data_IF_363960350668
#
_entry.id   IF_363960350668
#
_cell.length_a   1.000
_cell.length_b   1.000
_cell.length_c   1.000
_cell.angle_alpha   90.00
_cell.angle_beta   90.00
_cell.angle_gamma   90.00
#
_symmetry.space_group_name_H-M   'P 1'
#
loop_
_entity.id
_entity.type
_entity.pdbx_description
1 polymer ?
#
# COMPACT_ATOMS: atom_id res chain seq x y z
N UNK A 1 15.91 -27.87 10.26
CA UNK A 1 15.47 -28.36 11.63
C UNK A 1 14.72 -27.23 12.07
N UNK A 2 14.22 -26.21 12.05
CA UNK A 2 13.82 -25.06 13.31
C UNK A 2 13.05 -25.81 14.10
N UNK A 3 13.59 -26.17 15.58
CA UNK A 3 12.84 -26.33 16.37
C UNK A 3 12.06 -25.38 16.36
N UNK A 4 10.48 -25.28 16.38
CA UNK A 4 9.26 -24.65 17.17
C UNK A 4 9.33 -25.10 18.38
N UNK A 5 10.06 -23.78 19.25
CA UNK A 5 9.57 -23.84 20.55
C UNK A 5 8.23 -23.76 21.53
N UNK A 6 7.96 -24.87 21.31
CA UNK A 6 5.86 -24.97 21.28
C UNK A 6 6.17 -24.84 22.67
N UNK A 7 5.83 -23.38 23.21
CA UNK A 7 5.28 -22.99 24.66
C UNK A 7 4.38 -24.07 25.22
N UNK A 8 5.03 -24.73 26.05
CA UNK A 8 3.59 -25.64 26.80
C UNK A 8 3.30 -24.90 28.02
N UNK A 9 1.88 -24.40 28.08
CA UNK A 9 1.74 -23.60 29.22
C UNK A 9 0.87 -24.34 30.06
N UNK A 10 0.72 -24.61 31.41
CA UNK A 10 0.52 -25.38 32.42
C UNK A 10 -1.22 -24.56 32.36
N UNK A 11 -1.85 -25.44 32.60
CA UNK A 11 -3.18 -25.74 32.91
C UNK A 11 -3.59 -24.21 33.98
N UNK A 12 -2.90 -24.26 34.79
CA UNK A 12 -3.15 -22.99 35.95
C UNK A 12 -2.84 -21.42 35.13
N UNK A 13 -1.74 -21.58 34.21
CA UNK A 13 -1.30 -20.53 32.90
C UNK A 13 -2.55 -20.22 32.22
N UNK A 14 -2.47 -21.21 31.40
CA UNK A 14 -4.02 -21.50 30.62
C UNK A 14 -5.51 -20.84 31.77
N UNK A 15 -6.08 -21.41 32.69
CA UNK A 15 -6.72 -20.54 33.51
C UNK A 15 -6.73 -19.33 33.97
N UNK A 16 -5.30 -19.00 33.73
CA UNK A 16 -5.28 -17.37 34.29
C UNK A 16 -5.53 -16.50 33.22
N UNK A 17 -5.26 -16.80 31.82
CA UNK A 17 -5.76 -16.38 30.62
C UNK A 17 -7.10 -16.23 30.38
N UNK A 18 -7.47 -17.32 30.76
CA UNK A 18 -9.23 -17.67 30.59
C UNK A 18 -9.82 -16.84 31.39
N UNK A 19 -9.46 -16.65 32.70
CA UNK A 19 -10.11 -15.66 33.70
C UNK A 19 -10.07 -14.25 33.13
N UNK A 20 -8.49 -13.55 32.92
CA UNK A 20 -8.82 -12.21 32.47
C UNK A 20 -9.20 -12.03 30.84
N UNK A 21 -9.02 -12.89 30.23
CA UNK A 21 -9.91 -12.88 28.78
C UNK A 21 -11.52 -13.42 28.97
N UNK A 22 -12.25 -13.59 29.84
CA UNK A 22 -13.68 -13.60 30.53
C UNK A 22 -14.42 -12.66 30.50
N UNK A 23 -15.15 -12.21 29.48
CA UNK A 23 -16.89 -11.30 29.54
C UNK A 23 -17.24 -11.07 30.35
N UNK A 24 -17.96 -10.55 31.00
CA UNK A 24 -19.06 -10.27 31.93
C UNK A 24 -19.95 -9.52 31.55
N UNK A 25 -21.03 -9.78 31.10
CA UNK A 25 -22.32 -8.93 30.67
C UNK A 25 -22.68 -7.95 31.88
N UNK A 26 -22.44 -8.08 33.22
CA UNK A 26 -22.01 -6.78 34.48
C UNK A 26 -20.93 -5.67 34.74
N UNK A 27 -20.02 -6.28 33.80
CA UNK A 27 -18.77 -5.13 34.09
C UNK A 27 -18.98 -4.16 32.64
N UNK A 28 -18.74 -3.09 33.05
CA UNK A 28 -18.94 -1.81 32.60
C UNK A 28 -17.39 -1.81 31.85
N UNK A 29 -17.41 -2.00 30.64
CA UNK A 29 -16.24 -1.78 29.68
C UNK A 29 -16.06 -0.49 28.62
N UNK A 30 -14.96 0.45 29.09
CA UNK A 30 -14.71 1.79 28.67
C UNK A 30 -14.87 1.12 26.90
N UNK A 31 -15.33 2.39 25.96
CA UNK A 31 -14.82 2.38 24.92
C UNK A 31 -13.49 2.99 24.63
N UNK A 32 -12.63 2.08 23.82
CA UNK A 32 -11.55 2.69 23.31
C UNK A 32 -11.42 3.90 23.10
N UNK A 33 -10.26 5.19 23.98
CA UNK A 33 -10.06 6.56 23.64
C UNK A 33 -10.24 6.84 22.56
N UNK A 34 -10.84 7.96 22.12
CA UNK A 34 -10.68 8.14 20.32
C UNK A 34 -9.11 9.26 20.62
N UNK A 35 -8.44 9.05 20.06
CA UNK A 35 -6.96 9.39 20.01
C UNK A 35 -6.65 10.30 18.54
N UNK A 36 -6.98 9.97 17.26
CA UNK A 36 -6.95 10.45 16.27
C UNK A 36 -8.40 10.50 15.23
N UNK A 37 -8.56 11.40 14.71
CA UNK A 37 -9.47 11.84 13.47
C UNK A 37 -9.01 12.32 12.20
N UNK A 38 -9.97 12.01 11.42
CA UNK A 38 -9.59 12.86 9.96
C UNK A 38 -10.81 14.44 10.07
N UNK A 39 -10.79 15.24 10.37
CA UNK A 39 -11.62 16.33 10.64
C UNK A 39 -12.95 16.14 11.99
N UNK A 40 -14.02 15.02 11.71
CA UNK A 40 -15.28 14.59 12.83
C UNK A 40 -14.95 13.28 12.64
N UNK A 41 -14.25 12.71 11.86
CA UNK A 41 -14.63 11.03 11.46
C UNK A 41 -13.05 10.41 12.34
N UNK A 42 -13.71 9.50 13.34
CA UNK A 42 -12.29 8.13 13.99
C UNK A 42 -11.55 7.71 13.22
N UNK A 43 -10.32 7.98 12.90
CA UNK A 43 -9.39 6.97 12.31
C UNK A 43 -8.17 6.21 13.16
N UNK A 44 -8.17 6.36 14.40
CA UNK A 44 -7.31 6.03 15.45
C UNK A 44 -7.85 6.00 17.54
N UNK A 45 -8.51 4.73 17.90
CA UNK A 45 -8.15 4.64 19.22
C UNK A 45 -7.07 4.20 19.42
N UNK A 46 -7.13 4.28 21.05
CA UNK A 46 -5.77 3.17 21.67
C UNK A 46 -6.47 2.20 21.59
N UNK A 47 -5.53 1.21 21.14
CA UNK A 47 -6.25 -0.56 21.82
C UNK A 47 -5.50 -1.10 20.48
N UNK A 48 -5.79 -0.28 19.27
CA UNK A 48 -6.00 -0.54 17.78
C UNK A 48 -4.71 0.32 17.20
N UNK A 49 -4.55 -0.06 16.11
CA UNK A 49 -3.97 0.29 14.79
C UNK A 49 -4.47 1.05 13.82
N UNK A 50 -4.16 1.57 13.03
CA UNK A 50 -4.45 1.94 11.51
C UNK A 50 -3.00 1.88 10.84
N UNK A 51 -3.27 2.34 9.13
CA UNK A 51 -2.39 2.18 8.16
C UNK A 51 -2.47 3.31 7.34
N UNK A 52 -1.37 3.84 6.56
CA UNK A 52 -1.59 4.56 5.21
C UNK A 52 -0.39 3.70 4.43
N UNK A 53 -1.77 3.41 3.36
CA UNK A 53 -0.98 2.84 2.62
C UNK A 53 -1.21 3.82 0.75
N UNK A 54 0.08 3.28 0.01
CA UNK A 54 0.26 4.03 -1.76
C UNK A 54 1.80 3.64 -1.93
N UNK A 55 1.31 3.85 -3.45
CA UNK A 55 2.71 3.67 -4.63
C UNK A 55 3.70 4.54 -3.70
N UNK A 56 4.68 3.49 -4.48
CA UNK A 56 6.11 4.29 -3.93
C UNK A 56 6.25 6.19 -4.31
N UNK A 57 6.52 7.04 -3.71
CA UNK A 57 6.74 8.79 -4.05
C UNK A 57 5.00 9.14 -3.63
N UNK A 58 4.05 8.67 -3.31
CA UNK A 58 3.40 9.35 -2.85
C UNK A 58 2.78 10.36 -1.52
N UNK A 59 4.05 10.66 -1.33
CA UNK A 59 4.74 11.76 -0.19
C UNK A 59 3.51 10.91 1.31
N UNK A 60 3.89 9.31 1.25
CA UNK A 60 3.13 8.96 2.67
C UNK A 60 4.08 9.26 3.76
N UNK A 61 5.06 9.69 3.86
CA UNK A 61 5.79 10.33 5.20
C UNK A 61 5.70 11.49 4.96
N UNK A 62 5.12 12.56 4.09
CA UNK A 62 4.40 14.05 4.21
C UNK A 62 3.22 13.80 5.02
N UNK A 63 2.54 12.86 4.47
CA UNK A 63 0.88 12.64 5.53
C UNK A 63 1.30 12.20 7.08
N UNK A 64 2.61 11.23 6.83
CA UNK A 64 2.64 10.68 8.38
C UNK A 64 2.73 11.93 9.47
N UNK A 65 3.72 12.37 8.92
CA UNK A 65 4.61 13.67 9.65
C UNK A 65 3.56 14.45 10.01
N UNK A 66 2.08 15.19 9.51
CA UNK A 66 1.39 15.70 9.80
C UNK A 66 0.03 15.25 10.82
N UNK A 67 0.28 14.16 10.75
CA UNK A 67 -0.48 13.11 11.57
C UNK A 67 0.66 13.00 13.04
N UNK A 68 1.97 12.72 13.50
CA UNK A 68 2.66 13.28 14.33
C UNK A 68 2.72 14.65 14.88
N UNK A 69 2.65 15.41 13.94
CA UNK A 69 2.74 17.28 14.01
C UNK A 69 1.38 17.66 14.99
N UNK A 70 0.35 16.88 14.54
CA UNK A 70 -0.96 16.89 15.03
C UNK A 70 -1.22 16.11 16.61
N UNK A 71 -0.08 15.11 16.75
CA UNK A 71 -0.66 14.46 18.24
C UNK A 71 0.54 15.04 18.96
N UNK A 72 1.39 15.68 18.81
CA UNK A 72 2.55 16.16 19.69
C UNK A 72 1.91 17.46 20.69
N UNK A 73 0.90 18.31 19.70
CA UNK A 73 0.10 19.35 20.38
C UNK A 73 -1.24 19.32 20.69
N UNK A 74 -1.75 17.62 20.47
CA UNK A 74 -3.52 17.76 20.45
C UNK A 74 -3.58 18.67 19.32
N UNK A 75 -3.22 18.92 18.53
CA UNK A 75 -3.94 19.58 17.64
C UNK A 75 -4.42 20.03 16.15
N UNK A 76 -5.04 20.62 15.60
CA UNK A 76 -4.88 20.08 14.27
C UNK A 76 -4.18 20.35 13.07
N UNK A 77 -3.02 19.28 12.63
CA UNK A 77 -2.50 19.94 11.39
C UNK A 77 -3.18 19.08 10.23
N UNK A 78 -2.91 19.97 9.19
CA UNK A 78 -4.08 19.78 7.77
C UNK A 78 -5.59 19.09 8.36
N UNK A 79 -6.03 18.36 8.17
CA UNK A 79 -7.50 17.54 8.33
C UNK A 79 -7.05 16.71 9.61
N UNK A 80 -5.87 16.49 10.30
CA UNK A 80 -5.52 15.66 11.39
C UNK A 80 -5.92 16.18 12.23
N UNK A 81 -6.75 15.65 13.53
CA UNK A 81 -7.10 16.17 14.53
C UNK A 81 -6.81 15.17 15.76
N UNK A 82 -5.71 15.40 16.86
CA UNK A 82 -5.60 14.50 17.64
C UNK A 82 -5.94 14.98 19.02
N UNK A 83 -6.08 14.32 20.39
CA UNK A 83 -6.73 14.12 21.52
C UNK A 83 -6.58 13.13 22.56
N UNK A 84 -5.00 12.61 22.55
CA UNK A 84 -4.50 11.79 23.66
C UNK A 84 -4.33 12.65 24.97
N UNK A 85 -4.63 11.62 26.01
CA UNK A 85 -4.87 11.76 27.35
C UNK A 85 -3.38 12.52 28.03
N UNK A 86 -3.36 12.88 28.67
CA UNK A 86 -2.05 13.59 29.47
C UNK A 86 -1.18 12.20 29.55
N UNK A 87 -1.73 11.09 30.21
CA UNK A 87 -0.81 10.12 30.57
C UNK A 87 -0.32 9.05 29.04
N UNK A 88 -0.51 9.65 27.87
CA UNK A 88 -0.50 8.83 26.72
C UNK A 88 -0.01 9.96 25.91
N UNK A 89 0.92 10.98 26.16
CA UNK A 89 1.39 11.93 24.98
C UNK A 89 2.74 11.55 24.31
N UNK A 90 3.20 10.44 25.04
CA UNK A 90 4.36 10.51 23.96
C UNK A 90 4.51 9.96 22.79
N UNK A 91 5.18 9.95 22.17
CA UNK A 91 5.02 9.54 20.73
C UNK A 91 6.37 8.73 20.08
N UNK A 92 6.84 7.27 19.76
CA UNK A 92 7.65 6.73 19.27
C UNK A 92 7.77 6.70 17.97
N UNK A 93 8.11 7.06 17.01
CA UNK A 93 8.60 7.11 15.68
C UNK A 93 9.99 5.82 15.05
N UNK A 94 9.61 5.16 14.48
CA UNK A 94 10.50 4.26 14.01
C UNK A 94 10.56 4.51 12.75
N UNK A 95 11.43 4.67 12.04
CA UNK A 95 12.17 4.22 10.38
C UNK A 95 12.96 3.25 10.44
N UNK A 96 12.60 2.72 9.00
CA UNK A 96 13.43 1.25 8.44
C UNK A 96 13.62 1.36 7.61
N UNK A 97 13.05 2.25 6.63
CA UNK A 97 13.40 2.48 5.43
C UNK A 97 14.79 3.67 5.03
N UNK A 98 14.82 4.44 5.47
CA UNK A 98 15.66 6.04 5.30
C UNK A 98 17.08 5.80 6.48
N UNK A 99 17.84 6.72 5.90
CA UNK A 99 19.19 6.91 5.97
C UNK A 99 18.77 8.13 7.66
N UNK A 100 20.00 8.32 8.80
CA UNK A 100 19.92 8.86 9.66
C UNK A 100 19.17 10.54 9.12
N UNK A 101 20.02 11.12 8.26
CA UNK A 101 19.70 12.73 7.74
C UNK A 101 18.82 12.64 7.34
N UNK A 102 18.00 11.85 6.48
CA UNK A 102 16.95 12.20 5.93
C UNK A 102 15.73 11.67 7.30
N UNK A 103 15.78 10.76 8.20
CA UNK A 103 15.00 10.69 9.40
C UNK A 103 15.23 12.04 10.15
N UNK A 104 16.34 12.95 10.22
CA UNK A 104 16.05 14.36 11.03
C UNK A 104 15.69 15.30 10.27
N UNK A 105 15.66 15.09 8.83
CA UNK A 105 14.45 15.92 7.85
C UNK A 105 13.14 15.96 8.17
N UNK A 106 12.78 14.58 8.31
CA UNK A 106 11.58 13.67 8.97
C UNK A 106 10.88 14.40 10.26
N UNK A 107 12.01 14.47 11.17
CA UNK A 107 12.18 15.36 12.56
C UNK A 107 11.57 16.60 12.73
N UNK A 108 12.70 17.17 11.70
CA UNK A 108 12.27 18.93 11.64
C UNK A 108 11.20 19.54 10.73
N UNK A 109 10.50 18.19 9.99
CA UNK A 109 9.48 19.05 9.19
C UNK A 109 8.42 18.45 10.37
N UNK A 110 7.74 17.00 11.07
CA UNK A 110 7.40 17.37 12.34
C UNK A 110 7.24 18.31 12.83
N UNK A 111 8.30 19.17 13.89
CA UNK A 111 8.44 19.67 14.74
C UNK A 111 8.11 21.12 13.74
N UNK A 112 8.16 21.67 12.31
CA UNK A 112 7.42 22.88 11.70
C UNK A 112 6.42 22.90 11.79
N UNK A 113 5.62 21.75 11.42
CA UNK A 113 4.46 21.69 11.34
C UNK A 113 3.26 21.44 12.84
N UNK A 114 4.13 21.14 13.83
CA UNK A 114 3.76 21.55 15.10
C UNK A 114 3.92 22.97 15.54
N UNK A 115 4.44 24.19 14.78
CA UNK A 115 4.85 25.34 15.65
C UNK A 115 5.83 24.71 16.32
N UNK A 116 6.94 24.05 16.59
CA UNK A 116 8.07 23.74 17.45
C UNK A 116 9.08 23.90 16.75
N UNK A 117 10.23 24.85 17.85
CA UNK A 117 11.71 24.90 17.54
C UNK A 117 12.57 23.60 17.01
N UNK A 118 12.87 24.10 15.37
CA UNK A 118 13.33 22.69 15.01
C UNK A 118 15.05 22.52 15.41
N UNK A 119 15.36 23.59 16.34
CA UNK A 119 16.85 23.30 17.38
C UNK A 119 16.73 22.90 18.19
N UNK A 120 15.54 21.93 19.15
CA UNK A 120 15.61 21.70 20.19
C UNK A 120 14.30 19.89 19.82
N UNK A 121 15.03 19.21 20.80
CA UNK A 121 14.06 18.04 20.49
C UNK A 121 12.94 18.11 21.38
N UNK A 122 11.79 17.79 20.94
CA UNK A 122 10.70 17.93 21.80
C UNK A 122 10.76 16.69 23.10
N UNK A 123 10.26 16.51 24.17
CA UNK A 123 10.23 16.26 25.68
C UNK A 123 9.25 14.83 25.05
N UNK A 124 8.33 15.15 24.22
CA UNK A 124 7.50 13.90 23.71
C UNK A 124 7.58 13.35 22.89
N UNK A 125 8.56 13.45 22.15
CA UNK A 125 8.41 12.82 20.22
C UNK A 125 10.21 12.09 20.64
N UNK A 126 10.16 10.62 19.98
CA UNK A 126 11.54 9.78 19.97
C UNK A 126 11.26 9.07 18.91
N UNK A 127 13.02 9.62 17.96
CA UNK A 127 12.68 9.04 16.74
C UNK A 127 13.84 7.76 16.82
N UNK A 128 13.44 6.43 16.19
CA UNK A 128 14.26 5.62 15.73
C UNK A 128 14.66 5.12 14.16
N UNK A 129 15.75 5.62 14.16
CA UNK A 129 16.62 5.12 12.71
C UNK A 129 16.56 3.63 12.89
N UNK A 130 16.22 2.46 12.09
CA UNK A 130 16.59 1.12 12.34
C UNK A 130 16.43 0.40 11.13
N UNK A 131 17.24 1.29 10.16
CA UNK A 131 17.18 0.87 8.23
C UNK A 131 18.49 -0.22 8.72
N UNK A 132 19.44 -0.14 9.56
CA UNK A 132 20.72 -1.00 9.49
C UNK A 132 20.47 -2.39 9.94
N UNK A 133 19.06 -2.29 11.08
CA UNK A 133 19.24 -3.35 11.53
C UNK A 133 18.56 -4.61 10.56
N UNK A 134 18.66 -6.02 11.48
CA UNK A 134 17.65 -7.10 11.22
C UNK A 134 16.19 -7.11 11.28
N UNK A 135 15.46 -7.61 10.10
CA UNK A 135 13.82 -7.46 10.78
C UNK A 135 13.65 -8.14 11.98
N UNK A 136 14.41 -8.89 12.56
CA UNK A 136 14.05 -9.76 14.04
C UNK A 136 14.78 -8.64 15.25
N UNK A 137 15.84 -8.17 14.60
CA UNK A 137 16.50 -6.98 15.41
C UNK A 137 15.55 -5.63 15.52
N UNK A 138 14.93 -5.40 14.43
CA UNK A 138 13.76 -4.68 14.56
C UNK A 138 12.97 -4.48 15.18
N UNK A 139 11.98 -5.75 15.16
CA UNK A 139 11.04 -5.94 15.84
C UNK A 139 11.46 -6.06 17.47
N UNK A 140 12.43 -6.46 18.26
CA UNK A 140 13.06 -6.37 19.49
C UNK A 140 13.34 -5.52 19.97
N UNK A 141 13.85 -4.30 19.06
CA UNK A 141 14.08 -2.84 19.64
C UNK A 141 12.61 -2.54 19.49
N UNK A 142 11.92 -2.54 18.69
CA UNK A 142 9.78 -1.92 19.21
C UNK A 142 10.03 -2.48 20.46
N UNK A 143 8.99 -4.05 20.02
CA UNK A 143 9.18 -4.43 21.66
C UNK A 143 9.50 -4.02 22.71
N UNK A 144 11.36 -3.59 23.03
CA UNK A 144 11.63 -3.26 24.09
C UNK A 144 11.43 -1.40 24.51
N UNK A 145 11.13 -0.77 23.63
CA UNK A 145 10.90 0.41 23.09
C UNK A 145 9.50 0.46 23.80
N UNK A 146 8.58 0.47 23.58
CA UNK A 146 6.54 -0.21 23.60
C UNK A 146 6.93 -0.50 24.72
N UNK A 147 7.83 -1.25 25.52
CA UNK A 147 7.99 -2.16 26.80
C UNK A 147 8.40 -0.70 27.98
N UNK A 148 9.24 0.01 27.69
CA UNK A 148 9.74 0.82 28.95
C UNK A 148 9.18 2.33 28.42
N UNK A 149 8.89 2.75 27.09
CA UNK A 149 8.78 3.81 27.54
C UNK A 149 7.36 4.64 28.07
N UNK A 150 7.56 5.33 29.07
CA UNK A 150 5.81 5.39 30.12
C UNK A 150 5.80 6.55 29.66
N UNK A 151 3.79 6.42 29.34
CA UNK A 151 2.96 7.58 29.25
C UNK A 151 3.13 7.48 27.46
N UNK A 152 3.72 6.52 26.57
CA UNK A 152 3.71 6.20 25.21
C UNK A 152 1.90 5.92 24.72
N UNK A 153 1.09 6.81 23.56
CA UNK A 153 -0.13 6.78 23.43
C UNK A 153 0.10 6.66 21.72
N UNK A 154 0.98 7.25 21.01
CA UNK A 154 1.10 6.64 20.02
C UNK A 154 2.45 6.08 18.89
N UNK A 155 2.70 5.03 18.36
CA UNK A 155 3.54 4.14 17.34
C UNK A 155 3.52 4.89 16.35
N UNK A 156 4.73 5.41 16.16
CA UNK A 156 4.54 5.44 14.03
C UNK A 156 5.74 3.90 13.80
N UNK A 157 5.05 3.51 12.37
CA UNK A 157 5.74 2.33 11.59
C UNK A 157 5.78 2.86 10.60
N UNK A 158 7.23 3.81 10.32
CA UNK A 158 7.23 4.08 8.75
C UNK A 158 8.30 2.62 7.90
N UNK A 159 7.16 1.69 7.46
CA UNK A 159 8.09 0.86 6.53
C UNK A 159 7.66 -0.68 7.64
N UNK A 160 6.65 -0.85 7.07
CA UNK A 160 6.04 -2.49 8.10
C UNK A 160 6.78 -3.78 7.42
N UNK A 161 7.00 -3.87 5.90
CA UNK A 161 7.59 -4.33 5.01
C UNK A 161 8.96 -5.37 5.41
N UNK A 162 9.57 -3.89 6.30
CA UNK A 162 10.87 -4.17 6.89
C UNK A 162 10.91 -5.01 8.09
N UNK A 163 9.69 -5.19 8.80
CA UNK A 163 10.27 -6.27 9.92
C UNK A 163 9.83 -7.77 9.33
N UNK A 164 9.52 -8.07 8.06
CA UNK A 164 9.80 -9.33 7.01
C UNK A 164 10.76 -9.68 6.68
N UNK A 165 10.94 -11.09 6.57
CA UNK A 165 12.35 -11.54 5.51
C UNK A 165 11.50 -11.96 4.12
N UNK A 166 10.90 -12.25 4.60
CA UNK A 166 9.67 -12.74 2.95
C UNK A 166 7.88 -12.20 3.32
N UNK A 167 7.63 -10.98 2.34
CA UNK A 167 6.60 -10.33 2.07
C UNK A 167 5.30 -11.19 1.92
N UNK A 168 5.50 -12.19 1.10
CA UNK A 168 4.36 -12.91 0.59
C UNK A 168 4.20 -14.28 2.04
N UNK A 169 5.53 -13.93 2.98
CA UNK A 169 4.82 -15.40 4.15
C UNK A 169 3.87 -14.99 4.82
N UNK A 170 2.78 -15.89 4.85
CA UNK A 170 1.71 -16.20 5.20
C UNK A 170 2.06 -15.90 6.98
N UNK A 171 2.69 -16.80 6.72
CA UNK A 171 3.03 -17.00 8.77
C UNK A 171 3.81 -15.66 9.25
N UNK A 172 4.53 -14.89 9.34
CA UNK A 172 4.80 -13.84 9.00
C UNK A 172 4.37 -12.46 9.21
N UNK A 173 3.19 -12.44 8.09
CA UNK A 173 2.41 -11.83 7.95
C UNK A 173 1.87 -11.77 9.46
N UNK A 174 1.18 -13.08 9.57
CA UNK A 174 0.59 -13.36 10.99
C UNK A 174 1.03 -12.84 12.30
N UNK A 175 2.17 -13.13 12.50
CA UNK A 175 3.12 -12.93 13.55
C UNK A 175 3.14 -11.42 14.00
N UNK A 176 3.80 -10.78 12.96
CA UNK A 176 3.59 -9.86 13.02
C UNK A 176 2.38 -8.38 13.77
N UNK A 177 1.24 -9.26 12.39
CA UNK A 177 -0.03 -8.75 13.02
C UNK A 177 -0.60 -8.76 14.77
N UNK A 178 -0.31 -10.15 14.62
CA UNK A 178 -0.51 -10.59 15.91
C UNK A 178 0.74 -9.92 17.10
N UNK A 179 1.39 -9.75 16.77
CA UNK A 179 2.32 -8.51 18.25
C UNK A 179 1.76 -7.35 17.92
N UNK A 180 1.13 -6.48 16.59
CA UNK A 180 0.48 -5.38 16.77
C UNK A 180 -1.09 -5.37 17.73
N UNK A 181 -1.77 -6.08 17.41
CA UNK A 181 -2.93 -6.28 17.95
C UNK A 181 -2.42 -6.71 19.58
N UNK A 182 -1.30 -7.60 20.13
CA UNK A 182 -0.71 -7.46 21.34
C UNK A 182 -0.45 -6.27 21.96
N UNK A 183 0.54 -5.55 21.14
CA UNK A 183 0.98 -4.53 21.87
C UNK A 183 0.28 -3.23 22.06
N UNK A 184 -0.52 -2.81 21.11
CA UNK A 184 -1.84 -2.05 21.22
C UNK A 184 -2.68 -2.41 22.60
N UNK A 185 -3.20 -3.06 22.44
CA UNK A 185 -4.08 -4.04 23.84
C UNK A 185 -3.31 -3.77 25.32
N UNK A 186 -2.30 -4.53 24.94
CA UNK A 186 -1.07 -4.49 26.62
C UNK A 186 -0.80 -2.97 26.90
N UNK A 187 -0.32 -2.44 26.11
CA UNK A 187 0.14 -0.69 26.11
C UNK A 187 -1.10 -0.15 26.16
N UNK A 188 -2.61 -0.19 25.53
CA UNK A 188 -3.55 0.72 25.51
C UNK A 188 -2.64 2.26 25.14
N UNK A 189 -2.22 1.94 23.41
CA UNK A 189 -1.76 2.88 22.72
C UNK A 189 -2.29 2.40 21.23
N UNK A 190 -2.24 3.74 20.38
CA UNK A 190 -2.16 3.60 18.56
C UNK A 190 -1.03 3.14 17.80
N UNK A 191 -1.08 2.42 17.38
CA UNK A 191 0.42 2.09 16.20
C UNK A 191 -0.47 2.58 14.62
N UNK A 192 0.25 3.24 14.24
CA UNK A 192 0.12 3.48 12.89
C UNK A 192 0.99 3.06 11.91
N UNK A 193 1.24 2.56 10.80
CA UNK A 193 2.34 1.97 10.27
C UNK A 193 2.41 2.17 8.72
N UNK A 194 2.97 2.60 8.32
CA UNK A 194 3.07 2.93 6.67
C UNK A 194 3.76 0.75 5.63
N UNK A 195 3.06 1.25 4.52
CA UNK A 195 3.27 0.03 3.38
C UNK A 195 2.80 0.34 2.42
N UNK A 196 3.62 0.07 1.34
CA UNK A 196 3.54 0.53 0.14
C UNK A 196 2.88 -0.43 -0.64
N UNK A 197 2.14 0.06 -2.00
CA UNK A 197 1.04 -0.52 -2.44
C UNK A 197 1.41 -1.66 -3.29
N UNK A 198 1.51 -2.41 -4.34
CA UNK A 198 1.92 -3.22 -5.56
C UNK A 198 2.06 -2.06 -6.91
N UNK A 199 2.45 -2.30 -7.27
CA UNK A 199 3.24 -1.76 -8.91
C UNK A 199 2.06 -1.75 -9.74
N UNK A 200 1.12 -2.86 -10.04
CA UNK A 200 0.23 -3.16 -11.11
C UNK A 200 -1.30 -2.83 -10.36
N UNK A 201 -1.63 -2.66 -9.10
CA UNK A 201 -2.88 -2.47 -8.57
C UNK A 201 -2.36 -1.51 -6.92
N UNK A 202 -4.03 -1.66 -6.64
CA UNK A 202 -3.92 -0.41 -5.50
C UNK A 202 -4.77 -1.46 -4.55
N UNK A 203 -3.90 -2.51 -4.34
CA UNK A 203 -3.66 -3.56 -3.26
C UNK A 203 -2.34 -2.75 -2.05
N UNK A 204 -2.58 -3.42 -1.06
CA UNK A 204 -1.42 -2.91 -0.32
C UNK A 204 -0.67 -4.36 -0.55
N UNK A 205 0.84 -4.52 -0.40
CA UNK A 205 1.33 -4.61 -0.94
C UNK A 205 1.65 -6.35 -0.43
N UNK A 206 1.94 -7.67 -0.77
CA UNK A 206 2.34 -8.43 -0.18
C UNK A 206 0.63 -9.55 0.70
N UNK A 207 1.45 -10.77 1.89
CA UNK A 207 0.55 -10.73 2.93
C UNK A 207 0.41 -10.17 3.70
N UNK A 208 1.00 -9.14 4.15
CA UNK A 208 0.85 -8.34 5.26
C UNK A 208 -0.01 -7.58 4.90
N UNK A 209 -0.37 -7.10 3.28
CA UNK A 209 -0.83 -6.21 3.03
C UNK A 209 -2.81 -6.59 3.28
N UNK A 210 -2.47 -7.91 2.80
CA UNK A 210 -4.12 -8.47 3.40
C UNK A 210 -4.42 -8.51 4.68
N UNK A 211 -3.66 -9.08 5.55
CA UNK A 211 -3.40 -9.08 6.98
C UNK A 211 -3.66 -7.61 7.70
N UNK A 212 -2.76 -6.30 7.10
CA UNK A 212 -3.45 -5.22 7.77
C UNK A 212 -4.38 -4.55 7.50
N UNK A 213 -5.13 -5.37 5.88
CA UNK A 213 -6.72 -4.81 5.00
C UNK A 213 -7.79 -5.53 5.88
N UNK A 214 -7.24 -6.88 6.76
CA UNK A 214 -8.36 -7.69 8.04
C UNK A 214 -8.55 -7.15 9.09
N UNK A 215 -7.18 -6.23 9.86
CA UNK A 215 -7.33 -6.06 11.41
C UNK A 215 -7.48 -5.06 11.69
N UNK A 216 -6.92 -4.06 10.92
CA UNK A 216 -6.57 -2.53 11.12
C UNK A 216 -8.11 -2.01 11.17
N UNK A 217 -7.72 -1.22 12.24
CA UNK A 217 -9.11 -0.15 11.95
C UNK A 217 -9.39 1.17 10.93
N UNK A 218 -8.57 1.51 10.10
CA UNK A 218 -8.07 2.09 9.43
C UNK A 218 -6.76 1.95 8.44
N UNK A 219 -7.41 2.34 7.05
CA UNK A 219 -6.63 2.23 6.34
C UNK A 219 -6.85 3.28 4.94
N UNK A 220 -5.91 4.11 5.17
CA UNK A 220 -5.80 5.43 4.31
C UNK A 220 -5.03 5.52 2.96
N UNK A 221 -5.27 5.84 1.87
CA UNK A 221 -4.50 5.80 0.50
C UNK A 221 -4.05 7.35 0.53
N UNK A 222 -3.05 6.83 0.26
CA UNK A 222 -2.28 8.31 -0.01
C UNK A 222 -1.66 8.38 -1.89
N UNK A 223 -2.51 8.75 -2.75
CA UNK A 223 -2.00 8.92 -3.85
C UNK A 223 -1.83 10.41 -4.45
N UNK A 224 -0.78 10.04 -5.61
CA UNK A 224 -0.46 11.44 -6.42
C UNK A 224 -1.87 11.60 -7.29
N UNK A 225 -2.25 13.10 -7.58
CA UNK A 225 -3.38 13.22 -8.32
C UNK A 225 -2.93 13.12 -10.16
N UNK A 226 -3.88 12.42 -10.41
CA UNK A 226 -3.38 12.13 -12.03
C UNK A 226 -3.18 13.64 -12.61
N UNK A 227 -4.15 14.58 -12.64
CA UNK A 227 -3.94 15.71 -13.05
C UNK A 227 -2.54 16.42 -12.62
N UNK A 228 -2.44 16.39 -11.17
CA UNK A 228 -1.36 17.53 -11.05
C UNK A 228 -0.56 16.55 -9.59
N UNK A 229 0.87 16.35 -10.41
CA UNK A 229 1.93 15.58 -9.51
C UNK A 229 2.14 16.57 -8.53
N UNK A 230 2.24 17.68 -8.37
CA UNK A 230 2.08 18.69 -7.24
C UNK A 230 1.15 17.62 -6.29
N UNK A 231 0.51 17.48 -6.40
CA UNK A 231 -0.75 17.33 -5.26
C UNK A 231 -0.93 15.68 -4.78
N UNK A 232 -1.36 15.71 -3.40
CA UNK A 232 -1.49 14.13 -3.19
C UNK A 232 -3.08 14.13 -2.81
N UNK A 233 -3.84 13.55 -2.64
CA UNK A 233 -4.58 12.96 -2.14
C UNK A 233 -4.36 11.74 -0.91
N UNK A 234 -5.73 12.11 0.08
CA UNK A 234 -5.86 10.99 1.12
C UNK A 234 -7.32 10.75 1.28
N UNK A 235 -7.60 9.47 1.44
CA UNK A 235 -8.60 8.49 1.33
C UNK A 235 -8.96 7.62 2.06
N UNK A 236 -9.80 7.36 2.82
CA UNK A 236 -10.19 6.23 3.36
C UNK A 236 -10.42 4.93 2.62
N UNK A 237 -9.96 3.76 2.62
CA UNK A 237 -9.85 2.39 1.60
C UNK A 237 -10.79 1.62 2.51
N UNK A 238 -10.39 1.32 3.82
CA UNK A 238 -11.17 0.67 4.84
C UNK A 238 -11.19 1.55 6.07
N UNK A 239 -12.40 1.63 6.79
CA UNK A 239 -12.63 2.10 7.78
C UNK A 239 -13.91 1.87 8.60
N UNK A 240 -13.74 1.57 9.83
CA UNK A 240 -14.78 0.75 10.90
C UNK A 240 -15.52 1.77 11.14
N UNK A 241 -15.27 2.94 11.17
CA UNK A 241 -16.43 4.12 11.80
C UNK A 241 -16.84 4.47 10.00
N UNK A 242 -17.67 6.05 10.44
CA UNK A 242 -17.97 6.54 8.77
C UNK A 242 -16.80 6.81 8.39
N UNK A 243 -16.80 6.94 6.88
CA UNK A 243 -16.21 7.72 5.31
C UNK A 243 -15.78 9.10 6.01
N UNK A 244 -14.48 9.38 5.85
CA UNK A 244 -14.61 10.99 6.08
C UNK A 244 -13.85 11.31 4.20
N UNK A 245 -14.45 12.61 4.31
CA UNK A 245 -14.84 13.15 2.69
C UNK A 245 -12.84 13.40 2.10
N UNK A 246 -12.53 13.08 1.18
CA UNK A 246 -11.37 12.83 0.70
C UNK A 246 -10.67 14.28 0.77
N UNK A 247 -9.56 14.45 1.39
CA UNK A 247 -8.70 15.74 1.67
C UNK A 247 -7.80 15.61 0.52
N UNK A 248 -6.95 16.96 0.40
CA UNK A 248 -5.06 16.86 -0.59
C UNK A 248 -4.45 17.86 0.24
N UNK A 249 -3.48 17.72 -0.17
CA UNK A 249 -2.05 18.43 0.23
C UNK A 249 -1.09 18.58 -0.91
N UNK A 250 -0.33 19.39 -1.02
CA UNK A 250 0.68 19.43 -1.72
C UNK A 250 1.82 19.85 -0.99
N UNK A 251 2.75 19.83 -1.57
CA UNK A 251 4.22 20.11 -0.76
C UNK A 251 4.89 21.48 -1.52
N UNK A 252 4.83 22.85 -0.87
CA UNK A 252 4.98 23.91 -0.98
C UNK A 252 6.72 24.13 -1.02
N UNK A 253 7.11 25.31 -1.47
CA UNK A 253 8.49 25.63 -1.49
C UNK A 253 9.59 25.26 -1.04
N UNK A 254 8.97 25.15 0.33
CA UNK A 254 9.51 24.76 1.64
C UNK A 254 10.08 23.23 2.17
N UNK A 255 9.60 22.56 1.52
CA UNK A 255 9.08 21.19 1.48
C UNK A 255 8.19 21.02 2.83
N UNK A 256 7.32 21.33 3.05
CA UNK A 256 6.04 21.01 3.79
C UNK A 256 5.06 21.15 2.97
N UNK A 257 4.03 19.91 3.87
CA UNK A 257 3.00 19.71 3.37
C UNK A 257 1.93 20.92 3.70
N UNK A 258 1.17 21.80 2.82
CA UNK A 258 0.00 22.56 3.14
C UNK A 258 -1.19 22.12 2.47
N UNK A 259 -2.65 22.15 3.07
CA UNK A 259 -3.95 21.96 2.11
C UNK A 259 -3.91 22.46 0.94
N UNK A 260 -4.71 21.37 0.48
CA UNK A 260 -5.28 22.26 -0.97
C UNK A 260 -7.15 22.30 -0.74
N UNK A 261 -6.84 24.06 -0.68
CA UNK A 261 -8.42 24.10 -0.19
C UNK A 261 -9.50 23.67 -1.23
N UNK A 262 -10.47 23.46 -1.03
CA UNK A 262 -11.36 23.13 -2.11
C UNK A 262 -11.45 21.95 -3.12
N UNK A 263 -11.13 21.49 -2.67
CA UNK A 263 -10.43 19.68 -3.46
C UNK A 263 -11.59 19.40 -3.84
N UNK A 264 -12.04 19.61 -4.56
CA UNK A 264 -13.63 18.65 -5.20
C UNK A 264 -12.74 17.09 -5.73
N UNK A 265 -13.20 16.22 -5.19
CA UNK A 265 -13.02 14.73 -5.30
C UNK A 265 -13.56 14.56 -7.13
N UNK A 266 -12.32 14.49 -8.07
CA UNK A 266 -12.69 14.14 -8.87
C UNK A 266 -13.54 12.62 -8.78
N UNK A 267 -14.58 12.13 -9.98
CA UNK A 267 -15.38 11.16 -9.52
C UNK A 267 -14.16 9.87 -9.76
N UNK A 268 -14.09 9.22 -8.44
CA UNK A 268 -13.12 7.85 -8.89
C UNK A 268 -14.16 7.31 -9.92
N UNK A 269 -13.77 7.04 -11.01
CA UNK A 269 -13.84 5.77 -12.15
C UNK A 269 -13.54 4.80 -10.87
N UNK A 270 -14.44 4.24 -10.69
CA UNK A 270 -14.00 3.19 -9.61
C UNK A 270 -13.50 1.77 -10.58
N UNK A 271 -12.25 1.22 -10.38
CA UNK A 271 -11.49 0.69 -11.26
C UNK A 271 -10.76 0.80 -12.24
N UNK A 272 -9.79 -0.10 -12.64
CA UNK A 272 -8.83 -0.04 -13.95
C UNK A 272 -9.83 0.52 -14.97
N UNK A 273 -9.47 1.31 -16.40
CA UNK A 273 -10.52 1.24 -17.33
C UNK A 273 -10.60 -0.69 -17.61
N UNK A 274 -11.73 -1.12 -17.44
CA UNK A 274 -11.76 -2.27 -18.89
C UNK A 274 -11.49 -1.85 -19.79
N UNK A 275 -10.23 -2.04 -20.31
CA UNK A 275 -9.91 -2.49 -21.35
C UNK A 275 -10.65 -3.22 -21.76
N UNK A 276 -11.25 -3.01 -22.90
CA UNK A 276 -12.07 -4.35 -23.00
C UNK A 276 -11.31 -5.64 -24.02
N UNK A 277 -11.75 -6.55 -23.68
CA UNK A 277 -11.01 -7.88 -24.45
C UNK A 277 -10.69 -7.50 -25.76
N UNK A 278 -9.20 -7.61 -25.76
CA UNK A 278 -8.24 -6.93 -27.20
C UNK A 278 -8.42 -7.35 -28.08
N UNK A 279 -9.00 -6.18 -28.30
CA UNK A 279 -9.56 -6.20 -30.16
C UNK A 279 -8.76 -5.94 -31.22
N UNK A 280 -8.44 -6.61 -32.00
CA UNK A 280 -6.98 -6.87 -33.11
C UNK A 280 -7.76 -5.42 -33.61
N UNK A 281 -8.92 -5.60 -33.95
CA UNK A 281 -9.33 -4.59 -35.50
C UNK A 281 -9.27 -3.66 -34.87
N UNK A 282 -9.72 -3.04 -33.92
CA UNK A 282 -9.87 -1.93 -33.06
C UNK A 282 -8.15 -1.39 -33.15
N UNK A 283 -7.37 -2.24 -32.01
CA UNK A 283 -6.37 -1.72 -31.53
C UNK A 283 -4.84 -2.10 -32.01
N UNK A 284 -5.16 -2.64 -33.32
CA UNK A 284 -3.98 -2.85 -34.54
C UNK A 284 -4.27 -1.83 -35.56
N UNK A 285 -3.32 -1.29 -35.96
CA UNK A 285 -3.56 -0.01 -37.11
C UNK A 285 -3.22 -1.27 -38.45
N UNK A 286 -4.27 -0.80 -39.03
CA UNK A 286 -4.99 -1.73 -40.49
C UNK A 286 -3.67 -1.37 -41.55
N UNK A 287 -2.88 -0.42 -41.25
CA UNK A 287 -1.28 -0.85 -42.21
C UNK A 287 -0.12 -1.15 -41.30
N UNK A 288 -0.10 -1.98 -40.02
CA UNK A 288 0.36 -3.28 -39.86
C UNK A 288 0.43 -4.08 -40.52
N UNK A 289 -0.64 -4.99 -40.99
CA UNK A 289 -0.96 -6.11 -40.99
C UNK A 289 0.23 -6.79 -42.18
N UNK A 290 0.00 -6.14 -43.38
CA UNK A 290 0.75 -6.59 -44.71
C UNK A 290 1.96 -6.71 -44.09
N UNK A 291 3.12 -5.53 -43.63
CA UNK A 291 4.02 -5.63 -43.24
C UNK A 291 4.31 -6.86 -42.39
N UNK A 292 3.44 -7.09 -41.43
CA UNK A 292 3.74 -8.32 -40.71
C UNK A 292 4.00 -9.65 -41.19
N UNK A 293 2.93 -9.84 -42.31
CA UNK A 293 2.29 -11.14 -43.23
C UNK A 293 3.66 -11.20 -43.90
N UNK A 294 4.04 -9.83 -44.43
CA UNK A 294 5.11 -10.37 -45.44
C UNK A 294 6.54 -10.86 -44.66
N UNK A 295 6.51 -10.39 -43.42
CA UNK A 295 7.64 -11.02 -42.29
C UNK A 295 7.10 -12.11 -42.19
N UNK A 296 6.21 -12.87 -41.73
CA UNK A 296 5.39 -14.09 -41.00
C UNK A 296 5.83 -15.04 -42.06
N UNK A 297 4.73 -14.76 -43.43
CA UNK A 297 5.04 -15.90 -44.52
C UNK A 297 6.37 -15.53 -45.84
N UNK A 298 7.82 -14.68 -45.49
CA UNK A 298 8.55 -14.54 -45.69
C UNK A 298 9.49 -16.05 -46.32
N UNK A 299 9.50 -16.75 -45.69
CA UNK A 299 9.89 -18.49 -45.86
C UNK A 299 8.72 -19.53 -46.29
N UNK A 300 7.90 -18.75 -47.14
CA UNK A 300 6.99 -19.77 -47.45
C UNK A 300 5.54 -19.90 -46.54
N UNK A 301 4.51 -21.15 -46.34
CA UNK A 301 3.63 -21.20 -45.90
C UNK A 301 3.60 -22.01 -44.76
N UNK A 302 3.07 -21.99 -43.51
CA UNK A 302 2.92 -22.46 -42.27
C UNK A 302 2.28 -24.25 -41.85
N UNK A 303 2.50 -24.83 -41.82
CA UNK A 303 1.98 -26.01 -41.52
C UNK A 303 1.80 -26.56 -40.10
N UNK A 304 2.22 -25.50 -39.28
CA UNK A 304 2.06 -25.69 -37.61
C UNK A 304 1.23 -24.89 -36.93
N UNK A 305 0.43 -24.89 -36.21
CA UNK A 305 -0.06 -23.87 -35.59
C UNK A 305 0.27 -22.74 -34.05
N UNK A 306 1.44 -23.91 -33.90
CA UNK A 306 2.26 -23.27 -33.07
C UNK A 306 3.49 -22.50 -33.54
N UNK A 307 3.98 -23.01 -34.77
CA UNK A 307 4.65 -22.28 -35.54
C UNK A 307 4.37 -20.81 -36.03
N UNK A 308 3.17 -20.73 -36.60
CA UNK A 308 2.25 -20.16 -36.80
C UNK A 308 1.79 -18.74 -35.64
N UNK A 309 1.67 -18.69 -34.92
CA UNK A 309 1.66 -18.15 -33.46
C UNK A 309 3.22 -18.11 -32.91
N UNK A 310 3.68 -18.83 -33.42
CA UNK A 310 5.18 -17.62 -32.84
C UNK A 310 5.78 -16.87 -34.00
N UNK A 311 5.69 -17.05 -35.40
CA UNK A 311 5.90 -16.12 -36.11
C UNK A 311 4.87 -14.65 -36.29
N UNK A 312 3.82 -15.10 -35.57
CA UNK A 312 2.89 -13.85 -35.61
C UNK A 312 3.01 -13.25 -34.53
N UNK A 313 4.15 -13.71 -33.50
CA UNK A 313 4.48 -12.13 -32.34
C UNK A 313 5.73 -11.83 -33.11
N UNK A 314 6.71 -12.85 -33.56
CA UNK A 314 7.65 -12.00 -34.12
C UNK A 314 7.57 -11.19 -35.25
N UNK A 315 7.07 -11.28 -36.31
CA UNK A 315 6.36 -10.41 -37.16
C UNK A 315 5.75 -9.06 -37.01
N UNK A 316 4.89 -9.24 -36.03
CA UNK A 316 4.31 -8.23 -35.90
C UNK A 316 5.38 -7.36 -34.52
N UNK A 317 6.03 -7.74 -33.95
CA UNK A 317 7.41 -7.36 -32.90
C UNK A 317 8.07 -6.33 -33.88
N UNK A 318 8.12 -7.00 -34.71
CA UNK A 318 9.09 -6.14 -35.46
C UNK A 318 8.66 -5.06 -36.29
N UNK A 319 7.48 -5.01 -36.17
CA UNK A 319 6.44 -3.76 -36.83
C UNK A 319 5.40 -2.91 -35.33
N UNK A 320 6.52 -3.19 -34.42
CA UNK A 320 5.85 -2.69 -32.97
C UNK A 320 5.07 -2.67 -31.74
N UNK A 321 4.70 -3.85 -32.56
CA UNK A 321 3.08 -4.69 -31.72
C UNK A 321 3.49 -6.22 -31.01
N UNK A 322 3.93 -5.97 -29.85
CA UNK A 322 4.28 -7.02 -28.93
C UNK A 322 3.11 -7.76 -28.63
N UNK A 323 3.14 -9.01 -29.19
CA UNK A 323 1.87 -9.92 -28.81
C UNK A 323 2.35 -11.07 -28.04
N UNK A 324 1.64 -11.33 -26.88
CA UNK A 324 1.65 -12.20 -26.49
C UNK A 324 0.51 -13.59 -26.68
N UNK A 325 0.43 -15.13 -26.71
CA UNK A 325 -0.02 -15.86 -26.82
C UNK A 325 -1.36 -15.65 -27.14
N UNK A 326 -2.02 -15.63 -26.08
CA UNK A 326 -3.50 -15.21 -26.59
C UNK A 326 -4.09 -14.01 -27.13
N UNK A 327 -3.04 -13.17 -27.79
CA UNK A 327 -3.33 -12.39 -28.40
C UNK A 327 -3.02 -12.07 -29.37
N UNK A 328 -1.80 -13.42 -29.76
CA UNK A 328 -1.57 -13.83 -31.26
C UNK A 328 -3.22 -14.74 -31.82
N UNK A 329 -3.51 -15.32 -30.54
CA UNK A 329 -4.79 -16.49 -31.35
C UNK A 329 -5.45 -15.48 -32.12
N UNK A 330 -6.41 -13.98 -31.09
CA UNK A 330 -6.93 -13.42 -31.62
C UNK A 330 -6.83 -12.51 -33.09
N UNK A 331 -5.28 -12.70 -33.26
CA UNK A 331 -5.15 -11.70 -34.41
C UNK A 331 -5.20 -12.71 -35.25
N UNK A 332 -4.66 -14.10 -35.29
CA UNK A 332 -4.79 -15.05 -36.12
C UNK A 332 -6.38 -15.59 -36.72
N UNK A 333 -7.27 -15.22 -35.46
CA UNK A 333 -8.69 -15.37 -36.13
C UNK A 333 -8.89 -14.29 -37.02
N UNK A 334 -8.61 -12.76 -36.30
CA UNK A 334 -9.03 -11.63 -37.07
C UNK A 334 -8.46 -11.88 -38.60
N UNK A 335 -7.38 -12.44 -38.67
CA UNK A 335 -6.69 -12.85 -39.87
C UNK A 335 -7.52 -13.79 -41.24
N UNK A 336 -7.62 -14.93 -40.59
CA UNK A 336 -8.91 -15.81 -40.87
C UNK A 336 -9.96 -14.79 -41.68
N UNK A 337 -10.88 -14.22 -40.84
CA UNK A 337 -12.14 -13.77 -40.96
C UNK A 337 -12.05 -12.77 -42.01
N UNK A 338 -10.76 -11.84 -41.65
CA UNK A 338 -10.31 -10.81 -43.06
C UNK A 338 -10.03 -11.87 -44.14
N UNK A 339 -10.04 -13.04 -44.16
CA UNK A 339 -9.41 -13.60 -45.58
C UNK A 339 -7.73 -13.17 -45.76
N UNK A 340 -7.09 -12.14 -44.90
CA UNK A 340 -5.61 -12.19 -44.91
C UNK A 340 -4.71 -13.33 -44.87
N UNK A 341 -5.68 -14.37 -44.29
CA UNK A 341 -4.41 -15.42 -44.19
C UNK A 341 -5.61 -16.87 -44.80
N UNK A 342 -5.47 -17.45 -45.57
CA UNK A 342 -6.23 -18.54 -45.78
C UNK A 342 -5.37 -19.93 -45.21
N UNK A 343 -6.45 -20.88 -44.67
CA UNK A 343 -5.98 -22.37 -44.54
C UNK A 343 -6.29 -23.13 -45.17
N UNK A 344 -5.40 -23.53 -46.15
CA UNK A 344 -5.41 -24.47 -47.44
C UNK A 344 -5.03 -26.28 -46.61
N UNK A 345 -5.91 -26.87 -45.69
CA UNK A 345 -5.64 -27.77 -45.13
C UNK A 345 -4.94 -27.95 -43.73
N UNK A 346 -3.66 -28.52 -43.89
CA UNK A 346 -2.88 -28.19 -42.90
C UNK A 346 -1.92 -26.58 -42.67
N UNK A 347 -2.09 -26.28 -43.63
CA UNK A 347 -1.09 -24.82 -44.08
C UNK A 347 -1.96 -23.56 -44.00
N UNK A 348 -1.49 -22.60 -43.28
CA UNK A 348 -1.56 -21.34 -43.73
C UNK A 348 -0.64 -20.54 -44.62
N UNK A 349 -1.61 -19.92 -45.75
CA UNK A 349 -1.10 -18.96 -46.66
C UNK A 349 -1.37 -17.51 -46.58
N UNK A 350 -0.81 -16.76 -46.96
CA UNK A 350 -0.90 -15.30 -47.00
C UNK A 350 -1.19 -14.96 -48.34
N UNK A 351 -3.00 -14.76 -48.61
CA UNK A 351 -3.68 -14.42 -49.28
C UNK A 351 -2.88 -12.59 -50.07
N UNK A 352 -2.36 -12.24 -51.11
CA UNK A 352 -2.39 -10.99 -51.64
C UNK A 352 -2.95 -10.24 -52.05
N UNK A 353 -4.10 -11.15 -52.16
CA UNK A 353 -5.67 -10.58 -52.45
C UNK A 353 -6.24 -9.56 -51.53
N UNK A 354 -6.24 -10.00 -50.73
CA UNK A 354 -7.19 -9.12 -49.26
C UNK A 354 -7.68 -8.02 -49.62
N UNK A 355 -9.00 -7.35 -49.01
CA UNK A 355 -9.45 -6.01 -49.05
C UNK A 355 -9.80 -5.88 -47.37
N UNK A 356 -9.11 -5.03 -46.36
CA UNK A 356 -9.11 -4.94 -45.35
C UNK A 356 -9.01 -3.50 -44.91
#
# INVERSE_FOLDING_TARGET
MEKTDTIILSPEELAAYMAESTISVTSTYEHSPVVLMVDDTIIGTLGNFSASIGKAKSKKTFNVSAIVASALNNSTVLHYRSTFPENKRKILYIDTEQGRYHCQQVLKRILRLADLPEYKNPDNLIMLALRKFSPKLRLAIVEQAIGIIPDLGLVIIDGIRDFLYDINSSSESTDIISKFMQWTDDRQIHIHTVLHQNKNDEHARGHIGTELNNKAETIMQVEVDKEDKAVSVVEAVHIRDREFEPFAFRINEEAMPEPVESYLPKEKKTGRPTKGPFDPDKEIPKNVHRPALDTVFANGNISNYDDYIERLKEGYGLQGIKLGYNKAVKVATLLSDERMVIKEGKDYAFNPEYHY
#
